data_IF_921589154668
#
_entry.id   IF_921589154668
#
_cell.length_a   1.000
_cell.length_b   1.000
_cell.length_c   1.000
_cell.angle_alpha   90.00
_cell.angle_beta   90.00
_cell.angle_gamma   90.00
#
_symmetry.space_group_name_H-M   'P 1'
#
loop_
_entity.id
_entity.type
_entity.pdbx_description
1 polymer ?
#
# COMPACT_ATOMS: atom_id res chain seq x y z
N UNK A 1 -4.98 -42.21 2.15
CA UNK A 1 -6.03 -41.60 1.96
C UNK A 1 -5.58 -39.92 1.79
N UNK A 2 -5.40 -39.27 0.97
CA UNK A 2 -5.02 -37.65 0.85
C UNK A 2 -5.95 -36.89 2.06
N UNK A 3 -5.15 -36.53 3.03
CA UNK A 3 -5.76 -35.61 4.29
C UNK A 3 -5.68 -34.40 3.56
N UNK A 4 -6.63 -33.22 3.85
CA UNK A 4 -6.75 -32.11 3.10
C UNK A 4 -5.60 -31.22 3.95
N UNK A 5 -4.56 -31.44 4.72
CA UNK A 5 -3.62 -30.78 5.65
C UNK A 5 -2.26 -31.27 4.42
N UNK A 6 -1.99 -32.72 4.09
CA UNK A 6 -1.29 -32.85 2.60
C UNK A 6 -1.25 -32.30 1.51
N UNK A 7 -2.76 -31.98 0.77
CA UNK A 7 -3.22 -30.92 -0.01
C UNK A 7 -2.63 -30.02 0.23
N UNK A 8 -2.99 -29.03 1.11
CA UNK A 8 -2.72 -27.53 1.54
C UNK A 8 -1.04 -27.77 1.72
N UNK A 9 -0.16 -27.99 2.35
CA UNK A 9 0.83 -28.14 1.78
C UNK A 9 1.83 -28.69 0.50
N UNK A 10 1.13 -29.60 0.30
CA UNK A 10 1.49 -29.79 -1.51
C UNK A 10 1.48 -28.86 -2.38
N UNK A 11 -0.30 -27.60 -2.14
CA UNK A 11 -0.57 -26.54 -3.18
C UNK A 11 0.62 -25.35 -2.71
N UNK A 12 0.71 -25.28 -1.58
CA UNK A 12 1.58 -23.99 -1.11
C UNK A 12 3.21 -24.55 -1.47
N UNK A 13 3.47 -25.77 -1.45
CA UNK A 13 4.95 -25.96 -2.27
C UNK A 13 4.82 -25.80 -4.03
N UNK A 14 3.60 -25.71 -4.30
CA UNK A 14 3.62 -25.43 -6.08
C UNK A 14 3.88 -23.77 -5.92
N UNK A 15 2.96 -23.17 -5.14
CA UNK A 15 3.00 -21.85 -5.03
C UNK A 15 4.27 -20.99 -5.05
N UNK A 16 4.96 -21.80 -4.03
CA UNK A 16 6.26 -21.48 -3.63
C UNK A 16 7.34 -21.31 -4.90
N UNK A 17 7.50 -22.88 -5.44
CA UNK A 17 8.40 -23.17 -6.51
C UNK A 17 8.05 -21.92 -7.72
N UNK A 18 6.75 -21.80 -8.31
CA UNK A 18 5.96 -20.65 -8.61
C UNK A 18 6.58 -19.11 -8.54
N UNK A 19 7.07 -19.01 -7.28
CA UNK A 19 7.72 -17.51 -6.63
C UNK A 19 6.10 -17.03 -6.44
N UNK A 20 4.96 -17.42 -6.18
CA UNK A 20 3.99 -17.11 -5.79
C UNK A 20 3.91 -16.48 -4.12
N UNK A 21 4.99 -16.21 -3.59
CA UNK A 21 4.98 -16.50 -1.89
C UNK A 21 4.35 -15.46 -0.88
N UNK A 22 3.04 -14.65 -1.82
CA UNK A 22 2.02 -13.90 -0.91
C UNK A 22 0.80 -15.51 -0.99
N UNK A 23 0.51 -15.66 -1.87
CA UNK A 23 -0.72 -17.03 -2.03
C UNK A 23 -0.31 -17.96 -0.93
N UNK A 24 1.44 -18.43 -1.38
CA UNK A 24 2.25 -19.91 -0.44
C UNK A 24 1.57 -19.07 1.34
N UNK A 25 2.43 -17.85 1.47
CA UNK A 25 2.48 -17.03 3.15
C UNK A 25 0.71 -17.91 3.40
N UNK A 26 -0.38 -17.42 2.60
CA UNK A 26 -1.82 -16.97 2.81
C UNK A 26 -2.18 -19.13 2.99
N UNK A 27 -1.75 -19.71 2.51
CA UNK A 27 -2.16 -21.13 2.62
C UNK A 27 -1.73 -21.72 3.88
N UNK A 28 -0.04 -21.24 4.13
CA UNK A 28 0.81 -21.85 5.42
C UNK A 28 -0.51 -21.03 6.32
N UNK A 29 -0.40 -20.00 6.65
CA UNK A 29 -1.71 -19.16 7.54
C UNK A 29 -2.67 -19.71 7.60
N UNK A 30 -3.30 -19.98 6.67
CA UNK A 30 -4.54 -21.23 6.88
C UNK A 30 -4.71 -22.22 7.35
N UNK A 31 -3.37 -22.77 6.95
CA UNK A 31 -3.23 -24.03 7.43
C UNK A 31 -3.29 -24.39 9.14
N UNK A 32 -2.06 -23.36 9.67
CA UNK A 32 -2.04 -23.13 10.71
C UNK A 32 -3.30 -22.76 11.54
N UNK A 33 -3.92 -22.21 10.73
CA UNK A 33 -5.53 -21.91 11.58
C UNK A 33 -6.40 -23.12 11.62
N UNK A 34 -6.25 -23.77 10.80
CA UNK A 34 -7.02 -24.97 10.56
C UNK A 34 -6.47 -25.93 11.86
N UNK A 35 -5.25 -26.24 12.09
CA UNK A 35 -4.77 -26.90 12.77
C UNK A 35 -4.82 -26.58 14.25
N UNK A 36 -5.65 -25.52 14.65
CA UNK A 36 -5.94 -24.92 15.77
C UNK A 36 -7.71 -25.24 15.87
N UNK A 37 -7.91 -25.14 14.85
CA UNK A 37 -9.83 -25.61 14.54
C UNK A 37 -9.60 -26.97 14.37
N UNK A 38 -9.21 -27.94 13.95
CA UNK A 38 -9.61 -29.50 14.14
C UNK A 38 -8.39 -30.12 13.64
N UNK A 39 -8.45 -31.95 14.39
CA UNK A 39 -7.19 -32.91 13.78
C UNK A 39 -6.93 -32.61 12.34
N UNK A 40 -6.36 -32.46 11.79
CA UNK A 40 -5.58 -32.17 10.47
C UNK A 40 -5.07 -33.45 9.55
N UNK A 41 -4.79 -34.44 11.18
CA UNK A 41 -3.74 -35.65 10.29
C UNK A 41 -5.09 -36.30 9.57
N UNK A 42 -6.26 -36.19 10.38
CA UNK A 42 -7.45 -37.13 10.10
C UNK A 42 -8.27 -36.63 9.01
N UNK A 43 -8.03 -35.15 9.10
CA UNK A 43 -9.82 -34.60 7.90
C UNK A 43 -9.08 -34.56 6.76
N UNK A 44 -10.13 -35.45 5.90
CA UNK A 44 -10.09 -36.04 4.60
C UNK A 44 -11.17 -34.74 3.83
N UNK A 45 -11.60 -35.16 2.43
CA UNK A 45 -11.85 -34.25 1.59
C UNK A 45 -13.60 -34.70 1.51
N UNK A 46 -13.90 -36.18 2.09
CA UNK A 46 -15.13 -36.16 2.51
C UNK A 46 -15.88 -35.57 3.26
N UNK A 47 -15.05 -35.81 4.53
CA UNK A 47 -15.58 -34.42 5.84
C UNK A 47 -15.92 -32.50 5.44
N UNK A 48 -15.72 -32.71 4.54
CA UNK A 48 -15.99 -31.17 4.49
C UNK A 48 -17.52 -30.84 4.11
N UNK A 49 -18.35 -29.85 4.46
CA UNK A 49 -19.56 -29.38 4.51
C UNK A 49 -19.20 -27.88 4.95
N UNK A 50 -20.74 -27.37 4.22
CA UNK A 50 -20.81 -26.03 4.64
C UNK A 50 -20.87 -25.85 5.88
N UNK A 51 -21.36 -26.46 7.01
CA UNK A 51 -21.38 -26.53 8.25
C UNK A 51 -19.94 -26.88 8.81
N UNK A 52 -19.04 -27.28 8.73
CA UNK A 52 -17.43 -26.75 9.04
C UNK A 52 -17.31 -25.68 8.99
N UNK A 53 -16.92 -25.50 7.29
CA UNK A 53 -16.53 -24.08 7.15
C UNK A 53 -16.98 -23.18 8.11
N UNK A 54 -19.09 -22.84 7.80
CA UNK A 54 -19.53 -22.24 8.93
C UNK A 54 -18.71 -21.93 10.38
N UNK A 55 -18.83 -23.54 10.87
CA UNK A 55 -17.86 -23.08 12.26
C UNK A 55 -16.78 -23.16 12.70
N UNK A 56 -15.47 -22.98 11.60
CA UNK A 56 -14.10 -22.70 11.44
C UNK A 56 -14.48 -21.44 11.01
N UNK A 57 -15.07 -20.58 10.52
CA UNK A 57 -15.24 -19.10 10.32
C UNK A 57 -15.84 -18.31 11.37
N UNK A 58 -16.87 -19.14 12.74
CA UNK A 58 -16.64 -18.42 13.96
C UNK A 58 -15.81 -19.24 14.74
N UNK A 59 -14.75 -19.64 14.76
CA UNK A 59 -13.81 -19.66 14.98
C UNK A 59 -12.74 -18.73 15.30
N UNK A 60 -12.41 -18.67 14.03
CA UNK A 60 -11.29 -17.65 12.99
C UNK A 60 -11.90 -16.10 13.97
N UNK A 61 -13.03 -15.93 13.74
CA UNK A 61 -13.69 -14.45 14.50
C UNK A 61 -13.41 -14.67 16.17
N UNK A 62 -13.72 -15.57 16.60
CA UNK A 62 -13.71 -15.91 17.97
C UNK A 62 -12.35 -15.66 19.20
N UNK A 63 -11.46 -16.16 17.92
CA UNK A 63 -9.80 -15.54 18.19
C UNK A 63 -9.51 -14.38 17.89
N UNK A 64 -10.41 -13.75 17.71
CA UNK A 64 -10.00 -12.39 17.26
C UNK A 64 -9.61 -11.90 15.85
N UNK A 65 -9.75 -13.01 14.71
CA UNK A 65 -9.43 -13.07 13.41
C UNK A 65 -10.38 -11.69 12.71
N UNK A 66 -9.53 -10.82 12.08
CA UNK A 66 -10.57 -10.05 11.15
C UNK A 66 -11.43 -10.65 10.33
N UNK A 67 -12.59 -9.99 10.12
CA UNK A 67 -13.23 -10.72 8.97
C UNK A 67 -13.00 -10.54 7.87
N UNK A 68 -11.78 -10.02 7.28
CA UNK A 68 -11.30 -9.26 5.87
C UNK A 68 -9.89 -10.35 6.00
N UNK A 69 -9.36 -11.04 7.01
CA UNK A 69 -8.38 -11.75 7.06
C UNK A 69 -8.90 -13.67 7.15
N UNK A 70 -10.62 -13.60 7.65
CA UNK A 70 -11.31 -14.83 7.38
C UNK A 70 -11.32 -15.37 6.07
N UNK A 71 -11.86 -13.90 5.00
CA UNK A 71 -12.47 -13.87 4.14
C UNK A 71 -11.24 -14.53 3.06
N UNK A 72 -9.92 -13.85 3.55
CA UNK A 72 -8.76 -14.50 2.65
C UNK A 72 -8.37 -15.83 2.53
N UNK A 73 -8.94 -16.34 4.24
CA UNK A 73 -7.99 -17.46 4.30
C UNK A 73 -9.08 -19.08 3.25
N UNK A 74 -10.82 -18.24 3.25
CA UNK A 74 -11.59 -18.97 2.44
C UNK A 74 -11.37 -18.90 0.98
N UNK A 75 -10.63 -17.59 0.44
CA UNK A 75 -10.51 -17.66 -0.67
C UNK A 75 -9.47 -18.70 -1.27
N UNK A 76 -8.41 -18.55 -0.05
CA UNK A 76 -7.29 -19.67 -0.86
C UNK A 76 -7.31 -21.12 -0.30
N UNK A 77 -8.60 -21.30 0.56
CA UNK A 77 -9.30 -22.82 0.90
C UNK A 77 -10.21 -23.04 -0.39
N UNK A 78 -10.62 -22.12 -0.99
CA UNK A 78 -12.10 -21.93 -2.26
C UNK A 78 -10.73 -22.18 -3.46
N UNK A 79 -9.53 -22.06 -3.60
CA UNK A 79 -8.53 -22.15 -4.20
C UNK A 79 -8.17 -23.96 -4.23
N UNK A 80 -7.90 -24.23 -3.23
CA UNK A 80 -7.43 -25.63 -2.60
C UNK A 80 -8.69 -26.63 -3.29
N UNK A 81 -9.88 -26.31 -2.92
CA UNK A 81 -11.41 -26.96 -3.28
C UNK A 81 -11.41 -27.14 -4.49
N UNK A 82 -11.20 -26.79 -5.19
CA UNK A 82 -11.26 -26.19 -6.78
C UNK A 82 -10.22 -27.26 -7.67
N UNK A 83 -9.30 -27.22 -6.64
CA UNK A 83 -8.09 -28.20 -7.37
C UNK A 83 -8.29 -29.41 -7.02
N UNK A 84 -8.92 -29.69 -5.74
CA UNK A 84 -9.09 -30.91 -5.42
C UNK A 84 -10.35 -31.56 -6.24
N UNK A 85 -11.21 -30.83 -6.63
CA UNK A 85 -12.33 -30.88 -7.31
C UNK A 85 -12.00 -31.34 -8.62
N UNK A 86 -11.01 -30.71 -9.54
CA UNK A 86 -10.05 -31.12 -10.70
C UNK A 86 -9.43 -32.46 -10.56
N UNK A 87 -9.19 -33.13 -9.37
CA UNK A 87 -8.76 -34.24 -9.09
C UNK A 87 -9.56 -35.34 -8.76
N UNK A 88 -10.93 -34.75 -8.78
CA UNK A 88 -12.00 -35.86 -8.53
C UNK A 88 -12.06 -36.57 -6.90
N UNK A 89 -11.40 -35.35 -6.21
CA UNK A 89 -11.00 -35.49 -4.55
C UNK A 89 -12.76 -34.80 -3.70
N UNK A 90 -13.53 -34.02 -4.71
CA UNK A 90 -14.45 -33.43 -4.19
C UNK A 90 -15.26 -33.29 -5.65
N UNK A 91 -16.54 -33.52 -5.27
CA UNK A 91 -18.23 -33.64 -6.31
C UNK A 91 -18.62 -32.02 -6.51
N UNK A 92 -18.37 -31.27 -5.84
CA UNK A 92 -19.03 -29.70 -5.87
C UNK A 92 -18.44 -29.53 -4.66
N UNK A 93 -17.08 -27.98 -5.15
CA UNK A 93 -16.73 -27.86 -4.18
C UNK A 93 -17.44 -25.97 -4.12
N UNK A 94 -18.38 -25.68 -4.48
CA UNK A 94 -19.09 -23.89 -4.57
C UNK A 94 -19.62 -24.52 -3.56
N UNK A 95 -20.43 -25.41 -3.52
CA UNK A 95 -21.51 -25.70 -1.99
C UNK A 95 -21.19 -25.92 -1.37
N UNK A 96 -19.58 -25.68 -0.82
CA UNK A 96 -19.05 -25.57 0.56
C UNK A 96 -18.94 -24.45 1.17
N UNK A 97 -18.79 -23.69 0.69
CA UNK A 97 -18.39 -21.84 1.01
C UNK A 97 -20.14 -20.72 1.02
N UNK A 98 -21.48 -21.72 0.72
CA UNK A 98 -22.91 -21.07 0.53
C UNK A 98 -23.09 -20.28 1.78
N UNK A 99 -21.96 -20.76 3.26
CA UNK A 99 -22.41 -19.84 4.18
C UNK A 99 -21.26 -18.78 4.90
N UNK A 100 -20.35 -18.55 4.42
CA UNK A 100 -18.94 -18.13 5.04
C UNK A 100 -19.11 -16.80 3.72
N UNK A 101 -18.31 -16.45 4.66
CA UNK A 101 -17.75 -14.54 4.24
C UNK A 101 -16.90 -15.00 3.50
N UNK A 102 -16.98 -14.07 2.08
CA UNK A 102 -15.42 -14.67 1.09
C UNK A 102 -14.98 -12.92 0.31
N UNK A 103 -16.56 -11.97 0.92
CA UNK A 103 -16.17 -10.68 0.80
C UNK A 103 -14.87 -9.68 0.63
N UNK A 104 -15.49 -8.09 0.71
CA UNK A 104 -14.71 -7.48 1.31
C UNK A 104 -15.19 -6.41 2.34
N UNK A 105 -14.93 -6.42 3.65
CA UNK A 105 -15.63 -5.35 4.33
C UNK A 105 -14.89 -3.94 4.67
N UNK A 106 -15.08 -2.36 4.33
CA UNK A 106 -14.80 -2.04 4.33
C UNK A 106 -14.11 -1.33 5.70
N UNK A 107 -12.49 -1.16 5.88
CA UNK A 107 -12.06 -1.26 7.08
C UNK A 107 -11.63 0.90 7.06
N UNK A 108 -11.07 1.53 8.33
CA UNK A 108 -10.90 3.01 8.01
C UNK A 108 -9.85 3.10 7.50
N UNK A 109 -9.53 3.80 6.60
CA UNK A 109 -8.80 4.56 5.67
C UNK A 109 -7.77 5.25 7.10
N UNK A 110 -6.40 4.88 6.96
CA UNK A 110 -5.60 5.51 7.44
C UNK A 110 -4.54 6.38 6.26
N UNK A 111 -4.89 7.96 6.26
CA UNK A 111 -4.42 8.67 5.65
C UNK A 111 -3.83 9.91 6.63
N UNK A 112 -2.04 10.52 6.20
CA UNK A 112 -2.40 11.53 6.83
C UNK A 112 -3.00 12.94 6.49
N UNK A 113 -3.57 13.70 7.26
CA UNK A 113 -3.91 15.32 6.58
C UNK A 113 -2.54 15.97 6.60
N UNK A 114 -2.74 16.89 5.86
CA UNK A 114 -1.45 18.23 5.22
C UNK A 114 -0.72 18.38 5.93
N UNK A 115 -1.36 18.83 7.21
CA UNK A 115 -0.18 18.87 8.69
C UNK A 115 0.57 17.61 9.20
N UNK A 116 -0.29 17.01 9.22
CA UNK A 116 1.16 15.37 9.58
C UNK A 116 1.72 15.35 8.49
N UNK A 117 1.34 15.50 7.23
CA UNK A 117 2.44 15.14 6.19
C UNK A 117 3.39 16.25 6.67
N UNK A 118 3.27 17.50 6.22
CA UNK A 118 4.14 18.44 6.64
C UNK A 118 5.16 18.17 7.93
N UNK A 119 4.31 18.05 9.11
CA UNK A 119 4.89 17.90 10.31
C UNK A 119 6.59 16.36 9.94
N UNK A 120 5.79 15.20 8.65
CA UNK A 120 6.70 14.42 8.97
C UNK A 120 7.76 14.64 7.84
N UNK A 121 7.10 15.65 7.00
CA UNK A 121 8.35 15.80 5.55
C UNK A 121 9.33 16.69 6.30
N UNK A 122 8.82 17.40 7.44
CA UNK A 122 10.18 18.71 7.93
C UNK A 122 10.30 18.54 9.40
N UNK A 123 10.58 16.86 9.74
CA UNK A 123 10.43 16.91 10.98
C UNK A 123 12.77 16.62 11.16
N UNK A 124 12.68 17.31 12.09
CA UNK A 124 14.13 17.14 12.45
C UNK A 124 14.35 15.98 13.13
N UNK A 125 15.68 15.22 12.74
CA UNK A 125 15.63 13.63 13.64
C UNK A 125 17.17 13.48 13.89
N UNK A 126 17.72 14.93 14.34
CA UNK A 126 19.23 14.67 14.62
C UNK A 126 19.67 13.79 15.52
N UNK A 127 18.76 13.78 16.63
CA UNK A 127 18.52 13.11 17.86
C UNK A 127 18.23 11.20 17.94
N UNK A 128 17.56 11.32 16.46
CA UNK A 128 16.85 9.78 16.40
C UNK A 128 17.64 9.43 14.74
N UNK A 129 18.87 9.68 14.35
CA UNK A 129 19.24 9.42 12.92
C UNK A 129 18.65 8.25 12.32
N UNK A 130 18.19 7.28 13.55
CA UNK A 130 18.20 5.62 13.08
C UNK A 130 16.72 5.96 12.05
N UNK A 131 15.72 6.74 12.42
CA UNK A 131 14.49 7.17 11.87
C UNK A 131 14.43 7.98 10.31
N UNK A 132 15.31 8.59 10.18
CA UNK A 132 15.48 9.48 9.09
C UNK A 132 15.14 8.53 7.41
N UNK A 133 15.91 7.49 7.19
CA UNK A 133 15.25 6.68 6.36
C UNK A 133 14.11 6.56 6.04
N UNK A 134 13.52 6.04 7.42
CA UNK A 134 12.08 5.68 7.15
C UNK A 134 11.30 6.85 7.04
N UNK A 135 11.71 8.27 7.30
CA UNK A 135 10.87 9.36 6.93
C UNK A 135 10.75 9.40 5.59
N UNK A 136 12.41 9.52 5.17
CA UNK A 136 12.70 9.87 3.37
C UNK A 136 11.72 8.88 2.73
N UNK A 137 11.72 7.73 2.96
CA UNK A 137 11.42 6.48 1.99
C UNK A 137 9.56 6.75 1.92
N UNK A 138 8.95 6.98 3.52
CA UNK A 138 7.99 7.35 3.25
C UNK A 138 7.29 8.39 2.25
N UNK A 139 8.29 9.69 2.25
CA UNK A 139 7.95 11.12 1.82
C UNK A 139 8.37 10.67 0.45
N UNK A 140 9.30 9.80 -0.29
CA UNK A 140 9.69 9.43 -1.49
C UNK A 140 8.58 9.12 -2.28
N UNK A 141 8.07 7.35 -1.29
CA UNK A 141 6.63 7.07 -1.68
C UNK A 141 5.57 7.64 -1.58
N UNK A 142 5.33 9.03 -1.53
CA UNK A 142 4.30 9.80 -1.11
C UNK A 142 4.67 10.66 -2.97
N UNK A 143 5.39 10.72 -2.87
CA UNK A 143 6.10 12.13 -4.04
C UNK A 143 6.06 10.67 -5.37
N UNK A 144 6.34 9.72 -5.57
CA UNK A 144 5.87 8.66 -6.48
C UNK A 144 4.73 8.15 -6.23
N UNK A 145 3.61 9.18 -6.36
CA UNK A 145 2.26 8.69 -6.26
C UNK A 145 2.02 7.49 -5.46
N UNK A 146 2.29 7.35 -4.21
CA UNK A 146 2.05 5.91 -2.78
C UNK A 146 2.39 5.27 -3.60
N UNK A 147 3.84 4.83 -4.14
CA UNK A 147 4.66 3.47 -4.48
C UNK A 147 4.54 2.94 -3.62
N UNK A 148 4.08 1.44 -3.81
CA UNK A 148 4.22 0.39 -2.84
C UNK A 148 5.69 0.47 -2.62
N UNK A 149 6.18 -0.15 -0.91
CA UNK A 149 7.36 -0.07 -0.64
C UNK A 149 7.93 -2.02 -1.40
N UNK A 150 7.25 -2.50 -1.96
CA UNK A 150 7.77 -3.89 -2.63
C UNK A 150 7.97 -2.91 -3.88
N UNK A 151 7.34 -2.12 -4.41
CA UNK A 151 7.61 -1.80 -6.00
C UNK A 151 9.06 -0.56 -6.17
N UNK A 152 9.10 -0.32 -4.24
CA UNK A 152 10.03 1.10 -4.08
C UNK A 152 11.31 0.37 -4.21
N UNK A 153 11.30 -1.33 -3.65
CA UNK A 153 12.55 -1.75 -3.11
C UNK A 153 12.84 -2.44 -4.42
N UNK A 154 12.14 -2.30 -5.27
CA UNK A 154 13.00 -3.06 -6.27
C UNK A 154 12.57 -2.41 -7.38
N UNK A 155 12.93 -0.63 -7.75
CA UNK A 155 13.62 0.09 -8.17
C UNK A 155 14.80 -0.28 -8.61
N UNK A 156 15.14 -0.33 -9.88
CA UNK A 156 16.45 -0.24 -10.74
C UNK A 156 17.30 0.93 -10.89
N UNK A 157 17.86 1.48 -11.44
CA UNK A 157 19.20 2.24 -11.69
C UNK A 157 18.83 2.46 -13.57
N UNK A 158 18.96 1.09 -13.98
CA UNK A 158 17.79 1.13 -15.58
C UNK A 158 16.79 1.49 -15.75
N UNK A 159 16.14 1.59 -14.80
CA UNK A 159 14.57 2.04 -14.63
C UNK A 159 14.46 3.52 -14.87
N UNK A 160 15.57 4.42 -14.70
CA UNK A 160 15.85 5.53 -15.36
C UNK A 160 16.62 6.28 -16.46
N UNK A 161 16.03 6.86 -17.24
CA UNK A 161 15.89 7.61 -18.98
C UNK A 161 16.02 9.12 -17.98
N UNK A 162 17.22 9.78 -18.44
CA UNK A 162 17.19 11.08 -17.80
C UNK A 162 16.69 11.67 -16.37
N UNK A 163 15.19 11.97 -16.74
CA UNK A 163 14.60 12.29 -14.97
C UNK A 163 13.39 11.73 -14.95
N UNK A 164 13.02 10.59 -16.08
CA UNK A 164 11.57 9.64 -16.18
C UNK A 164 11.95 8.35 -15.82
N UNK A 165 11.48 8.06 -14.32
CA UNK A 165 11.48 6.67 -14.16
C UNK A 165 10.37 5.95 -14.56
N UNK A 166 10.48 4.86 -15.40
CA UNK A 166 9.83 3.44 -15.52
C UNK A 166 9.96 2.41 -14.95
N UNK A 167 8.25 1.59 -14.23
CA UNK A 167 8.50 0.27 -14.09
C UNK A 167 7.38 -0.29 -13.70
N UNK A 168 6.88 -1.19 -14.01
CA UNK A 168 6.02 -2.02 -13.68
C UNK A 168 5.84 -2.60 -12.41
N UNK A 169 4.00 -2.23 -12.12
CA UNK A 169 3.91 -3.02 -11.16
C UNK A 169 4.07 -3.95 -10.59
N UNK A 170 4.44 -4.13 -9.57
CA UNK A 170 4.81 -5.28 -8.99
C UNK A 170 3.68 -7.03 -8.85
N UNK A 171 2.55 -6.49 -8.35
CA UNK A 171 1.13 -6.99 -7.89
C UNK A 171 0.44 -7.02 -9.39
N UNK A 172 0.55 -5.89 -10.49
CA UNK A 172 -0.43 -6.06 -11.73
C UNK A 172 0.12 -5.65 -13.11
N UNK A 173 1.51 -5.95 -12.87
CA UNK A 173 2.01 -5.84 -14.49
C UNK A 173 2.42 -4.25 -15.40
N UNK A 174 1.17 -3.86 -14.65
CA UNK A 174 1.12 -2.42 -15.25
C UNK A 174 2.33 -1.40 -15.33
N UNK A 175 2.33 -0.42 -16.41
CA UNK A 175 3.63 0.10 -16.41
C UNK A 175 3.17 1.52 -15.87
N UNK A 176 3.85 2.00 -15.18
CA UNK A 176 4.01 3.61 -14.79
C UNK A 176 4.98 4.11 -14.93
N UNK A 177 4.98 5.56 -15.25
CA UNK A 177 5.88 7.08 -16.45
C UNK A 177 6.03 7.40 -14.71
N UNK A 178 6.67 8.04 -14.00
CA UNK A 178 7.21 9.20 -13.16
C UNK A 178 8.10 9.88 -13.49
N UNK A 179 8.01 11.54 -14.05
CA UNK A 179 9.21 12.44 -13.93
C UNK A 179 9.93 12.67 -12.74
N UNK A 180 10.97 12.86 -12.10
CA UNK A 180 11.42 12.32 -11.23
C UNK A 180 11.90 14.35 -10.99
N UNK A 181 11.32 14.95 -10.50
CA UNK A 181 11.53 16.00 -9.83
C UNK A 181 12.96 16.32 -8.61
N UNK A 182 13.57 17.53 -8.82
CA UNK A 182 14.80 17.87 -8.12
C UNK A 182 14.95 17.45 -6.50
N UNK A 183 13.46 17.52 -5.40
CA UNK A 183 13.51 17.16 -4.53
C UNK A 183 13.34 15.51 -3.90
N UNK A 184 12.73 14.84 -5.84
CA UNK A 184 12.72 13.44 -4.75
C UNK A 184 14.58 12.80 -5.57
N UNK A 185 15.03 13.33 -6.20
CA UNK A 185 16.70 12.94 -6.71
C UNK A 185 17.38 13.76 -4.91
N UNK A 186 16.92 14.31 -4.29
CA UNK A 186 17.60 14.53 -2.97
C UNK A 186 17.86 13.40 -2.19
N UNK A 187 16.32 13.08 -1.92
CA UNK A 187 16.38 11.93 -1.12
C UNK A 187 17.02 10.75 -2.02
N UNK A 188 16.52 10.58 -2.77
CA UNK A 188 17.57 8.73 -4.09
C UNK A 188 19.11 8.88 -3.49
N UNK A 189 19.49 10.56 -3.93
CA UNK A 189 21.25 10.92 -3.80
C UNK A 189 21.71 10.45 -2.50
N UNK A 190 20.78 10.57 -1.60
CA UNK A 190 21.27 10.28 0.32
C UNK A 190 21.60 8.78 0.05
N UNK A 191 21.00 8.08 -0.37
CA UNK A 191 20.82 6.64 -0.45
C UNK A 191 21.41 5.98 -0.82
N UNK A 192 21.68 6.37 -2.52
CA UNK A 192 22.08 5.57 -3.41
C UNK A 192 24.00 5.75 -4.08
N UNK A 193 24.35 6.73 -2.92
CA UNK A 193 25.60 7.12 -2.81
C UNK A 193 26.81 5.77 -2.40
N UNK A 194 26.16 4.18 -2.49
CA UNK A 194 27.00 3.40 -1.98
C UNK A 194 27.36 2.31 -3.01
N UNK A 195 28.35 2.04 -3.02
CA UNK A 195 29.03 1.09 -3.89
C UNK A 195 28.33 -0.34 -3.54
N UNK A 196 27.14 -0.49 -3.35
CA UNK A 196 26.92 -1.96 -2.70
C UNK A 196 27.03 -3.22 -3.50
N UNK A 197 27.18 -2.71 -4.74
CA UNK A 197 27.21 -4.10 -5.99
C UNK A 197 25.79 -4.44 -6.54
N UNK A 198 25.01 -3.50 -5.67
CA UNK A 198 23.19 -3.90 -5.98
C UNK A 198 23.07 -2.94 -7.16
N UNK A 199 22.28 -3.39 -8.19
CA UNK A 199 21.59 -2.88 -8.95
C UNK A 199 20.35 -2.33 -9.02
N UNK A 200 19.79 -2.16 -7.93
CA UNK A 200 18.69 -1.63 -7.09
C UNK A 200 19.47 0.25 -6.76
N UNK A 201 17.99 1.13 -6.95
CA UNK A 201 18.07 2.52 -7.00
C UNK A 201 18.41 2.90 -5.75
N UNK A 202 17.65 2.02 -4.30
CA UNK A 202 17.83 1.93 -3.01
C UNK A 202 18.22 1.02 -2.76
N UNK A 203 19.02 1.37 -1.07
CA UNK A 203 19.77 0.26 -0.27
C UNK A 203 18.85 -0.59 0.88
N UNK A 204 17.44 -1.02 -0.20
CA UNK A 204 16.73 -2.27 0.37
C UNK A 204 16.91 -3.14 0.42
N UNK A 205 16.69 -3.14 -0.62
CA UNK A 205 17.48 -5.19 -1.24
C UNK A 205 19.30 -5.00 -1.57
N UNK A 206 20.18 -4.90 -0.35
CA UNK A 206 21.23 -4.97 -0.19
C UNK A 206 22.36 -5.50 -1.25
N UNK A 207 21.79 -6.81 -1.29
CA UNK A 207 22.66 -8.00 -2.21
C UNK A 207 21.68 -8.47 -3.23
N UNK A 208 22.59 -8.77 -4.31
CA UNK A 208 22.28 -9.42 -5.77
C UNK A 208 21.76 -11.31 -4.78
N UNK A 209 20.98 -11.71 -5.37
CA UNK A 209 20.71 -13.20 -4.66
C UNK A 209 19.74 -13.73 -5.52
N UNK A 210 19.53 -14.93 -5.26
CA UNK A 210 18.34 -15.64 -5.90
C UNK A 210 16.93 -14.96 -5.82
N UNK A 211 15.86 -15.06 -6.52
CA UNK A 211 14.80 -14.59 -5.82
C UNK A 211 14.01 -14.66 -4.31
N UNK A 212 14.73 -16.08 -3.70
CA UNK A 212 14.37 -16.37 -2.46
C UNK A 212 15.29 -15.27 -1.42
N UNK A 213 16.37 -15.20 -1.48
CA UNK A 213 17.42 -14.36 -0.91
C UNK A 213 16.47 -13.11 -1.23
N UNK A 214 16.54 -12.37 -2.07
CA UNK A 214 16.24 -10.84 -2.38
C UNK A 214 14.44 -10.72 -1.87
N UNK A 215 13.66 -11.80 -1.48
CA UNK A 215 12.62 -11.69 -0.96
C UNK A 215 12.55 -11.75 0.58
N UNK A 216 13.48 -12.47 1.13
CA UNK A 216 13.87 -12.41 2.13
C UNK A 216 14.75 -11.01 2.85
N UNK A 217 15.72 -10.41 2.05
CA UNK A 217 15.83 -8.97 2.63
C UNK A 217 15.07 -7.84 2.47
N UNK A 218 14.11 -8.01 1.64
CA UNK A 218 12.79 -7.36 1.25
C UNK A 218 11.90 -7.65 2.62
N UNK A 219 11.50 -8.90 2.55
CA UNK A 219 10.84 -8.84 3.94
C UNK A 219 11.23 -8.22 5.57
N UNK A 220 12.65 -8.73 5.42
CA UNK A 220 13.42 -8.03 6.76
C UNK A 220 13.01 -6.67 6.69
N UNK A 221 13.53 -6.34 5.61
CA UNK A 221 13.58 -4.86 5.57
C UNK A 221 12.24 -4.00 5.41
N UNK A 222 11.05 -4.73 5.32
CA UNK A 222 9.62 -4.35 5.29
C UNK A 222 9.44 -4.10 6.99
N UNK A 223 9.70 -5.21 7.66
CA UNK A 223 9.14 -5.23 9.18
C UNK A 223 10.10 -4.04 9.89
N UNK A 224 11.28 -3.73 9.43
CA UNK A 224 12.27 -2.95 9.79
C UNK A 224 11.81 -1.77 9.72
N UNK A 225 11.20 -1.31 8.57
CA UNK A 225 10.70 -0.29 7.68
C UNK A 225 9.10 0.23 8.57
N UNK A 226 8.86 -0.72 8.87
CA UNK A 226 7.00 -0.67 9.75
C UNK A 226 6.96 -0.21 10.95
N UNK A 227 7.76 -1.21 11.66
CA UNK A 227 8.69 -0.32 13.02
C UNK A 227 9.29 0.68 12.75
N UNK A 228 10.11 1.29 12.10
CA UNK A 228 11.12 2.33 12.45
C UNK A 228 9.29 3.76 11.83
N UNK A 229 8.63 3.54 10.94
CA UNK A 229 7.51 4.10 10.83
C UNK A 229 6.50 4.87 12.03
N UNK A 230 6.23 2.98 13.24
CA UNK A 230 5.21 3.21 13.87
C UNK A 230 6.02 4.05 15.26
N UNK A 231 7.75 3.87 15.45
CA UNK A 231 8.27 4.97 16.35
C UNK A 231 8.60 6.26 15.98
N UNK A 232 8.36 6.83 14.53
CA UNK A 232 8.37 7.79 14.02
C UNK A 232 7.25 8.74 13.86
N UNK A 233 5.89 7.57 13.78
CA UNK A 233 4.66 8.64 14.83
C UNK A 233 4.79 8.85 15.80
N UNK A 234 4.67 7.82 16.47
CA UNK A 234 4.91 8.43 17.87
C UNK A 234 5.85 9.60 18.86
N UNK A 235 6.56 9.46 17.72
CA UNK A 235 7.94 10.67 17.94
C UNK A 235 7.42 11.97 18.17
N UNK A 236 6.41 11.90 16.58
CA UNK A 236 5.81 13.19 15.96
C UNK A 236 4.93 13.22 16.14
N UNK A 237 4.17 12.44 17.49
CA UNK A 237 2.88 12.64 17.87
C UNK A 237 1.73 12.59 16.78
N UNK A 238 2.06 12.08 15.78
CA UNK A 238 0.90 12.55 14.41
C UNK A 238 -0.15 11.38 14.68
N UNK A 239 -0.60 11.06 15.70
CA UNK A 239 -2.39 10.12 16.36
C UNK A 239 -2.56 9.57 15.03
N UNK A 240 -1.87 8.99 14.17
CA UNK A 240 -2.18 8.06 13.34
C UNK A 240 -0.93 6.72 13.32
N UNK A 241 -0.91 5.60 13.70
CA UNK A 241 -0.13 4.59 13.07
C UNK A 241 0.47 4.23 11.62
N UNK A 242 1.06 4.84 11.40
CA UNK A 242 2.44 4.74 10.18
C UNK A 242 2.31 3.33 9.95
N UNK A 243 2.54 3.14 8.52
CA UNK A 243 2.87 2.18 7.91
C UNK A 243 3.15 2.04 6.55
N UNK A 244 4.44 0.96 5.86
CA UNK A 244 4.36 1.33 4.40
C UNK A 244 3.16 1.68 3.57
N UNK A 245 2.25 1.45 3.54
CA UNK A 245 0.81 1.55 2.92
C UNK A 245 0.20 3.06 3.21
N UNK A 246 0.89 3.61 3.76
CA UNK A 246 -0.44 4.91 4.71
C UNK A 246 0.28 6.22 3.66
N UNK A 247 1.07 6.08 3.04
CA UNK A 247 1.65 6.99 2.31
C UNK A 247 0.79 7.13 0.89
N UNK A 248 0.63 6.10 0.16
CA UNK A 248 -0.21 5.91 -1.01
C UNK A 248 -1.57 6.34 -0.74
N UNK A 249 -2.24 6.15 0.90
CA UNK A 249 -3.48 6.17 1.02
C UNK A 249 -3.55 7.98 1.48
N UNK A 250 -2.42 8.48 2.06
CA UNK A 250 -2.32 9.80 2.30
C UNK A 250 -2.26 10.69 0.50
N UNK A 251 -1.65 10.21 -0.31
CA UNK A 251 -1.61 10.72 -1.45
C UNK A 251 -2.77 10.40 -2.48
N UNK A 252 -3.53 9.54 -2.06
CA UNK A 252 -5.07 9.62 -2.41
C UNK A 252 -5.92 10.40 -2.58
N UNK A 253 -5.85 10.28 -0.66
CA UNK A 253 -6.99 11.21 0.34
C UNK A 253 -6.73 12.54 -0.04
N UNK A 254 -5.66 13.12 -0.44
CA UNK A 254 -5.31 14.44 -0.52
C UNK A 254 -5.63 14.91 -2.05
N UNK A 255 -5.38 13.93 -2.92
CA UNK A 255 -5.66 14.52 -4.22
C UNK A 255 -7.20 14.71 -4.69
N UNK A 256 -7.94 13.75 -3.90
CA UNK A 256 -9.63 13.88 -3.74
C UNK A 256 -10.18 15.18 -2.89
N UNK A 257 -9.06 15.40 -1.70
CA UNK A 257 -9.60 16.81 -0.94
C UNK A 257 -8.84 17.92 -1.56
N UNK A 258 -8.03 17.64 -2.81
CA UNK A 258 -7.63 19.06 -3.83
C UNK A 258 -8.84 18.90 -5.18
N UNK A 259 -9.63 18.60 -5.02
CA UNK A 259 -10.85 18.33 -6.54
C UNK A 259 -10.52 17.53 -7.29
N UNK A 260 -8.83 16.54 -7.43
CA UNK A 260 -8.45 16.41 -8.64
C UNK A 260 -9.64 14.91 -8.99
N UNK A 261 -9.84 14.54 -10.33
CA UNK A 261 -10.90 13.51 -10.85
C UNK A 261 -10.46 12.18 -10.45
N UNK A 262 -11.18 11.63 -9.86
CA UNK A 262 -11.15 10.41 -9.68
C UNK A 262 -10.09 9.34 -10.70
N UNK A 263 -10.75 9.69 -12.21
CA UNK A 263 -9.98 8.95 -12.88
C UNK A 263 -8.35 9.25 -12.94
N UNK A 264 -7.93 10.42 -13.07
CA UNK A 264 -6.78 10.67 -12.86
C UNK A 264 -5.53 10.49 -11.75
N UNK A 265 -6.73 10.22 -10.51
CA UNK A 265 -6.38 9.82 -8.95
C UNK A 265 -6.03 7.94 -9.23
N UNK A 266 -7.12 7.65 -9.89
CA UNK A 266 -6.77 6.12 -10.32
C UNK A 266 -5.66 5.72 -11.49
N UNK A 267 -5.72 6.42 -12.63
CA UNK A 267 -4.54 6.43 -13.38
C UNK A 267 -3.26 6.66 -12.61
N UNK A 268 -3.02 7.45 -11.77
CA UNK A 268 -2.01 8.15 -11.06
C UNK A 268 -1.28 6.44 -10.10
N UNK A 269 -2.60 6.21 -9.68
CA UNK A 269 -2.34 4.68 -8.83
C UNK A 269 -1.92 3.95 -9.32
N UNK A 270 -2.09 3.51 -10.85
CA UNK A 270 -2.24 2.67 -12.14
C UNK A 270 -3.34 1.57 -11.51
N UNK A 271 -4.42 1.97 -11.06
CA UNK A 271 -5.51 0.95 -10.46
C UNK A 271 -6.14 0.08 -11.88
N UNK A 272 -6.86 -1.39 -11.73
CA UNK A 272 -7.30 -1.66 -12.32
C UNK A 272 -8.48 -0.96 -13.03
N UNK A 273 -9.30 -0.22 -11.89
CA UNK A 273 -10.61 0.36 -12.29
C UNK A 273 -10.72 1.43 -11.10
N UNK A 274 -11.50 1.94 -11.56
CA UNK A 274 -11.43 3.30 -10.62
C UNK A 274 -12.36 3.10 -9.15
N UNK A 275 -13.19 1.99 -9.35
CA UNK A 275 -13.64 1.00 -8.21
C UNK A 275 -12.86 1.02 -7.32
N UNK A 276 -11.90 0.33 -7.52
CA UNK A 276 -10.67 0.69 -6.53
C UNK A 276 -9.94 1.63 -6.13
N UNK A 277 -10.04 2.95 -6.74
CA UNK A 277 -10.12 3.81 -5.79
C UNK A 277 -10.92 4.51 -5.18
N UNK A 278 -12.36 3.91 -5.60
CA UNK A 278 -13.06 4.33 -4.68
C UNK A 278 -12.94 3.98 -3.68
N UNK A 279 -12.21 2.36 -3.53
CA UNK A 279 -12.06 1.93 -1.82
C UNK A 279 -10.83 2.70 -0.95
N UNK A 280 -10.27 3.79 -1.69
CA UNK A 280 -9.19 4.52 -0.78
C UNK A 280 -9.95 5.69 -0.54
N UNK A 281 -10.69 6.14 -1.07
CA UNK A 281 -11.83 7.36 -1.11
C UNK A 281 -12.72 7.60 0.36
N UNK A 282 -12.88 8.39 1.04
CA UNK A 282 -13.63 8.42 1.86
C UNK A 282 -15.34 8.84 1.12
N UNK A 283 -16.33 8.31 2.11
CA UNK A 283 -17.42 9.30 1.34
C UNK A 283 -17.63 10.55 1.29
N UNK A 284 -18.42 11.10 0.45
CA UNK A 284 -18.86 12.64 0.44
C UNK A 284 -19.42 12.59 2.17
N UNK A 285 -18.78 13.96 2.47
CA UNK A 285 -19.41 14.36 4.10
C UNK A 285 -20.70 15.37 3.59
N UNK A 286 -21.31 15.68 4.39
CA UNK A 286 -22.73 16.27 3.88
C UNK A 286 -22.27 17.61 3.62
N UNK A 287 -21.82 17.77 3.88
CA UNK A 287 -20.96 19.29 3.40
C UNK A 287 -20.38 19.49 2.40
N UNK A 288 -19.79 19.08 1.70
CA UNK A 288 -19.20 18.76 0.33
C UNK A 288 -20.62 18.37 -0.36
N UNK A 289 -21.75 17.53 -0.17
CA UNK A 289 -22.83 17.03 -1.34
C UNK A 289 -23.72 18.75 -1.25
N UNK A 290 -23.47 19.54 0.05
CA UNK A 290 -24.48 20.93 -0.10
C UNK A 290 -23.43 22.02 -0.99
N UNK A 291 -22.51 21.75 -0.55
CA UNK A 291 -21.10 22.70 -2.13
C UNK A 291 -21.89 22.01 -3.42
N UNK A 292 -21.60 20.69 -3.56
CA UNK A 292 -22.13 20.59 -5.07
C UNK A 292 -23.50 20.76 -5.28
N UNK A 293 -24.56 20.38 -3.97
CA UNK A 293 -25.93 21.03 -4.29
C UNK A 293 -25.68 22.85 -5.03
N UNK A 294 -25.16 23.55 -4.22
CA UNK A 294 -24.92 24.94 -4.46
C UNK A 294 -24.57 25.26 -5.52
N UNK A 295 -23.33 24.14 -5.56
CA UNK A 295 -22.75 24.58 -7.24
C UNK A 295 -23.68 24.56 -8.64
N UNK A 296 -24.40 23.40 -8.33
CA UNK A 296 -25.69 22.79 -9.41
C UNK A 296 -26.89 23.68 -9.49
N UNK A 297 -27.02 24.22 -8.12
CA UNK A 297 -28.34 25.35 -8.13
C UNK A 297 -27.71 26.55 -8.98
N UNK A 298 -26.79 26.96 -8.80
CA UNK A 298 -25.90 28.01 -9.07
C UNK A 298 -26.13 28.27 -10.66
N UNK A 299 -26.19 27.18 -11.51
CA UNK A 299 -26.08 27.22 -12.89
C UNK A 299 -27.61 28.10 -13.51
N UNK A 300 -28.68 27.48 -12.40
CA UNK A 300 -30.08 28.50 -12.63
C UNK A 300 -30.76 29.40 -11.81
N UNK A 301 -30.17 29.37 -10.98
CA UNK A 301 -30.83 29.99 -9.65
C UNK A 301 -30.01 31.50 -9.32
N UNK A 302 -30.04 32.52 -10.05
CA UNK A 302 -29.16 33.81 -9.50
C UNK A 302 -28.72 34.34 -8.16
N UNK A 303 -29.46 33.82 -7.17
CA UNK A 303 -29.11 33.49 -5.39
C UNK A 303 -28.09 32.74 -5.22
N UNK A 304 -28.29 31.24 -5.79
CA UNK A 304 -27.54 30.36 -5.48
C UNK A 304 -25.86 30.97 -6.26
N UNK A 305 -26.30 31.33 -7.33
CA UNK A 305 -24.56 32.05 -8.08
C UNK A 305 -24.41 32.61 -7.17
N UNK A 306 -24.80 33.86 -6.29
CA UNK A 306 -24.25 34.69 -5.50
C UNK A 306 -23.80 34.47 -4.49
N UNK A 307 -24.22 33.49 -3.44
CA UNK A 307 -23.59 32.24 -2.54
C UNK A 307 -22.83 31.41 -3.23
N UNK A 308 -22.66 30.84 -3.85
CA UNK A 308 -21.58 30.24 -4.32
C UNK A 308 -20.15 31.12 -5.11
N UNK A 309 -20.23 31.79 -5.80
CA UNK A 309 -19.14 32.22 -6.00
C UNK A 309 -18.45 33.32 -4.34
N UNK A 310 -19.64 33.70 -3.34
CA UNK A 310 -18.99 34.02 -2.45
C UNK A 310 -18.34 32.87 -1.61
N UNK A 311 -18.33 31.83 -1.28
CA UNK A 311 -17.89 30.81 -0.60
C UNK A 311 -16.50 30.01 -1.38
N UNK A 312 -16.21 30.67 -2.74
CA UNK A 312 -15.34 30.09 -4.02
C UNK A 312 -14.45 31.20 -3.58
N UNK A 313 -14.96 32.62 -3.38
CA UNK A 313 -13.36 33.19 -2.77
C UNK A 313 -13.13 33.32 -1.35
N UNK A 314 -14.36 32.51 -0.87
CA UNK A 314 -13.71 32.40 0.24
C UNK A 314 -12.60 31.21 0.64
N UNK A 315 -12.32 30.17 -0.28
CA UNK A 315 -11.59 29.30 -0.68
C UNK A 315 -10.38 29.73 -1.07
N UNK A 316 -10.44 30.88 -2.01
CA UNK A 316 -9.36 31.02 -2.78
C UNK A 316 -8.27 32.19 -1.83
N UNK A 317 -9.05 33.01 -1.10
CA UNK A 317 -8.32 33.35 0.47
C UNK A 317 -7.85 32.24 1.50
N UNK A 318 -8.10 31.54 1.93
CA UNK A 318 -7.04 30.46 2.63
C UNK A 318 -6.30 29.90 1.94
N UNK A 319 -5.86 29.74 0.08
CA UNK A 319 -4.83 29.34 -0.13
C UNK A 319 -3.54 29.82 0.22
N UNK A 320 -2.63 29.25 0.87
CA UNK A 320 -1.18 30.23 1.34
C UNK A 320 -0.77 31.05 -0.38
N UNK A 321 -0.73 32.51 0.15
CA UNK A 321 0.16 32.91 -1.05
C UNK A 321 1.07 32.07 -1.79
N UNK A 322 1.09 32.40 -2.85
CA UNK A 322 2.70 31.39 -3.59
C UNK A 322 3.70 32.70 -2.87
N UNK A 323 4.22 32.05 -2.43
CA UNK A 323 5.63 33.15 -1.74
C UNK A 323 5.69 32.96 -0.14
N UNK A 324 5.75 32.63 0.69
CA UNK A 324 6.15 32.61 1.73
C UNK A 324 8.15 32.29 1.72
N UNK A 325 8.44 33.68 2.08
CA UNK A 325 10.17 33.22 1.91
C UNK A 325 10.31 32.06 2.97
N UNK A 326 11.13 31.29 3.36
CA UNK A 326 11.41 30.36 3.68
C UNK A 326 12.63 30.63 4.52
N UNK A 327 12.39 30.78 6.06
CA UNK A 327 13.21 31.68 6.96
C UNK A 327 14.60 30.48 7.30
N UNK A 328 15.84 31.21 6.85
CA UNK A 328 16.62 30.64 7.30
C UNK A 328 17.74 30.02 5.79
N UNK A 329 17.66 30.74 4.54
CA UNK A 329 18.43 30.45 3.53
C UNK A 329 19.51 31.32 3.74
N UNK A 330 20.54 31.07 4.67
CA UNK A 330 21.96 31.67 4.47
C UNK A 330 22.56 31.56 3.38
N UNK A 331 22.77 32.43 2.41
CA UNK A 331 23.70 31.58 1.15
C UNK A 331 25.11 31.82 1.44
N UNK A 332 25.29 30.33 1.91
CA UNK A 332 27.23 30.62 1.87
C UNK A 332 27.11 29.68 -0.17
N UNK A 333 27.93 31.36 -0.34
CA UNK A 333 28.73 30.83 -1.31
C UNK A 333 29.59 30.47 -1.05
N UNK A 334 29.81 29.27 -1.42
CA UNK A 334 31.38 28.71 -1.69
C UNK A 334 31.53 28.43 -2.94
N UNK A 335 32.36 29.12 -3.98
CA UNK A 335 32.92 28.77 -4.90
C UNK A 335 33.56 27.90 -4.28
N UNK A 336 33.14 26.36 -5.65
CA UNK A 336 34.13 24.85 -5.47
C UNK A 336 34.39 25.40 -7.21
N UNK A 337 35.39 25.83 -7.38
CA UNK A 337 36.66 25.69 -8.90
C UNK A 337 37.32 24.32 -8.31
N UNK A 338 36.67 22.88 -9.41
CA UNK A 338 37.71 21.93 -9.56
C UNK A 338 36.75 21.22 -10.80
N UNK A 339 37.95 21.81 -12.04
CA UNK A 339 37.91 21.01 -13.33
C UNK A 339 38.59 19.63 -13.08
N UNK A 340 37.48 18.47 -13.43
CA UNK A 340 38.09 16.93 -13.34
C UNK A 340 39.06 17.40 -14.71
N UNK A 341 40.56 16.08 -13.94
CA UNK A 341 41.36 15.96 -14.94
C UNK A 341 41.01 14.44 -14.60
N UNK A 342 40.81 13.92 -16.03
CA UNK A 342 40.89 12.66 -16.46
C UNK A 342 40.67 11.05 -15.59
#
# INVERSE_FOLDING_TARGET
MTTLKSFIIAHADVLDNLFRFSAEHTCRSLLHSLESFADMEVLGFADLSAGLFMSFEHHLLSSGCSRNTSACYFRALRAVCRQAESRKLLTDATSLFSGVFTGYEETGKRALNLEQLRTLADADLEEVPGLAPARDFFILSYYLRGIPFIDLAHLRRTDIEGNILRYHRSKTGRPLTVTLEPWMWEIINRYSSGDTGSSYLLPIIRRPGSIREERQQYESALRLYNMHLGRLSEHLELGVKLTSYVARHTWATLAYNEDIPVSKISAGLSHASEEITHTYLRSFTAEQLAIVNLQMASLINPAAEKEWRRKERGKAGKRPSKGVPIPGRKRNRRVFDHKPRW
#
